data_IF_124689174948
#
_entry.id   IF_124689174948
#
_cell.length_a   1.000
_cell.length_b   1.000
_cell.length_c   1.000
_cell.angle_alpha   90.00
_cell.angle_beta   90.00
_cell.angle_gamma   90.00
#
_symmetry.space_group_name_H-M   'P 1'
#
loop_
_entity.id
_entity.type
_entity.pdbx_description
1 polymer ?
#
# COMPACT_ATOMS: atom_id res chain seq x y z
N UNK A 1 16.66 -29.30 -3.09
CA UNK A 1 17.31 -29.11 -4.21
C UNK A 1 18.45 -28.43 -4.16
N UNK A 2 19.07 -28.10 -4.78
CA UNK A 2 20.71 -28.14 -5.42
C UNK A 2 21.43 -26.83 -4.17
N UNK A 3 20.52 -25.60 -3.42
CA UNK A 3 20.82 -25.03 -2.63
C UNK A 3 20.84 -25.51 -1.39
N UNK A 4 20.02 -26.47 -0.77
CA UNK A 4 19.74 -27.04 0.22
C UNK A 4 20.94 -28.09 0.84
N UNK A 5 21.39 -28.33 -0.44
CA UNK A 5 22.55 -29.44 -0.18
C UNK A 5 23.91 -28.80 -0.48
N UNK A 6 23.69 -27.70 -0.62
CA UNK A 6 25.13 -26.71 -0.26
C UNK A 6 25.11 -25.76 1.05
N UNK A 7 24.17 -25.89 1.64
CA UNK A 7 24.09 -25.43 3.14
C UNK A 7 25.18 -25.27 3.87
N UNK A 8 26.08 -24.79 4.64
CA UNK A 8 26.64 -24.59 5.68
C UNK A 8 26.52 -25.72 6.80
N UNK A 9 26.99 -26.34 7.82
CA UNK A 9 26.47 -26.93 8.74
C UNK A 9 26.02 -26.29 9.49
N UNK A 10 24.58 -26.23 10.37
CA UNK A 10 23.78 -25.29 11.08
C UNK A 10 23.77 -24.27 10.66
N UNK A 11 23.19 -24.63 8.91
CA UNK A 11 22.38 -23.27 8.73
C UNK A 11 20.59 -24.47 8.45
N UNK A 12 19.72 -23.89 8.94
CA UNK A 12 18.56 -24.44 8.39
C UNK A 12 18.02 -23.38 7.13
N UNK A 13 17.31 -24.46 6.16
CA UNK A 13 16.39 -23.59 5.46
C UNK A 13 14.93 -23.67 5.56
N UNK A 14 14.20 -22.66 5.56
CA UNK A 14 12.75 -22.88 6.38
C UNK A 14 11.99 -22.44 4.96
N UNK A 15 11.31 -23.21 3.77
CA UNK A 15 10.83 -22.57 2.52
C UNK A 15 9.63 -21.75 2.81
N UNK A 16 9.31 -20.31 2.41
CA UNK A 16 7.98 -20.31 2.42
C UNK A 16 7.43 -19.45 1.28
N UNK A 17 6.76 -20.90 0.87
CA UNK A 17 6.38 -20.84 -1.08
C UNK A 17 4.65 -20.31 -0.51
N UNK A 18 4.23 -20.81 0.26
CA UNK A 18 2.90 -20.41 0.45
C UNK A 18 2.33 -19.10 0.86
N UNK A 19 3.53 -18.32 1.42
CA UNK A 19 3.30 -16.62 1.81
C UNK A 19 2.90 -15.88 0.70
N UNK A 20 2.35 -14.70 1.04
CA UNK A 20 1.96 -13.76 -0.06
C UNK A 20 3.37 -12.18 0.68
N UNK A 21 3.99 -11.97 -0.55
CA UNK A 21 5.42 -10.92 -0.07
C UNK A 21 4.11 -9.17 -0.73
N UNK A 22 3.78 -8.23 0.27
CA UNK A 22 3.74 -7.12 0.03
C UNK A 22 5.17 -5.93 0.64
N UNK A 23 5.26 -5.38 -0.67
CA UNK A 23 6.54 -4.40 -0.55
C UNK A 23 5.44 -3.19 -0.31
N UNK A 24 6.39 -2.44 0.74
CA UNK A 24 5.62 -0.72 1.12
C UNK A 24 7.08 -0.27 1.11
N UNK A 25 6.73 1.13 0.21
CA UNK A 25 8.04 1.89 -0.02
C UNK A 25 7.52 3.42 -0.16
N UNK A 26 8.65 3.87 -0.31
CA UNK A 26 8.91 5.44 0.48
C UNK A 26 9.28 6.02 1.79
N UNK A 27 9.15 7.38 1.48
CA UNK A 27 9.78 8.20 2.60
C UNK A 27 9.10 8.19 4.24
N UNK A 28 7.81 7.46 4.19
CA UNK A 28 6.81 7.18 4.98
C UNK A 28 6.55 6.11 5.27
N UNK A 29 7.55 5.31 4.45
CA UNK A 29 7.48 3.50 4.80
C UNK A 29 7.66 3.16 6.30
N UNK A 30 9.08 3.49 7.00
CA UNK A 30 9.00 3.44 8.16
C UNK A 30 8.24 3.83 9.19
N UNK A 31 7.44 5.04 9.12
CA UNK A 31 6.66 5.38 10.02
C UNK A 31 5.24 4.67 10.26
N UNK A 32 5.00 3.87 9.06
CA UNK A 32 3.85 3.08 9.09
C UNK A 32 4.06 1.93 9.80
N UNK A 33 5.10 1.65 8.90
CA UNK A 33 5.74 -0.06 9.86
C UNK A 33 5.86 -0.07 11.45
N UNK A 34 6.17 1.32 11.73
CA UNK A 34 6.12 1.96 13.22
C UNK A 34 4.83 1.54 14.17
N UNK A 35 3.83 1.64 13.44
CA UNK A 35 2.44 1.43 13.80
C UNK A 35 1.95 0.32 13.10
N UNK A 36 2.41 -0.56 12.43
CA UNK A 36 1.65 -1.73 11.75
C UNK A 36 2.50 -3.10 12.68
N UNK A 37 3.36 -3.16 12.90
CA UNK A 37 4.57 -3.83 13.46
C UNK A 37 5.38 -3.25 14.15
N UNK A 38 5.17 -2.99 15.22
CA UNK A 38 6.69 -1.81 16.00
C UNK A 38 7.59 -2.48 16.20
N UNK A 39 9.46 -1.71 16.37
CA UNK A 39 10.05 -2.14 16.29
C UNK A 39 11.03 -2.59 15.02
N UNK A 40 10.20 -3.18 13.86
CA UNK A 40 10.40 -3.59 12.48
C UNK A 40 10.51 -2.20 11.65
N UNK A 41 10.51 -0.77 12.09
CA UNK A 41 10.96 0.40 11.85
C UNK A 41 13.12 0.54 12.04
N UNK A 42 13.27 -0.13 12.91
CA UNK A 42 14.64 -0.22 13.52
C UNK A 42 15.57 -1.17 12.90
N UNK A 43 14.85 -2.33 11.76
CA UNK A 43 15.64 -2.63 11.24
C UNK A 43 16.78 -2.49 10.51
N UNK A 44 17.89 -3.25 10.27
CA UNK A 44 18.83 -2.28 8.98
C UNK A 44 18.32 -3.65 8.02
N UNK A 45 19.42 -2.34 7.12
CA UNK A 45 18.60 -2.39 5.41
C UNK A 45 19.66 -3.92 5.07
N UNK A 46 18.83 -4.66 4.59
CA UNK A 46 18.69 -6.43 4.67
C UNK A 46 18.54 -6.87 5.46
N UNK A 47 17.83 -6.61 6.44
CA UNK A 47 17.99 -7.49 7.89
C UNK A 47 15.87 -8.02 7.87
N UNK A 48 15.75 -8.59 8.32
CA UNK A 48 14.68 -9.11 8.72
C UNK A 48 14.25 -9.85 10.26
N UNK A 49 13.16 -9.86 10.12
CA UNK A 49 12.84 -10.40 11.84
C UNK A 49 11.24 -10.80 11.39
N UNK A 50 10.51 -11.73 12.48
CA UNK A 50 9.61 -12.49 12.54
C UNK A 50 8.71 -10.92 13.39
N UNK A 51 7.39 -10.75 13.01
CA UNK A 51 6.48 -9.59 13.57
C UNK A 51 5.28 -10.15 13.46
N UNK A 52 4.15 -9.37 14.26
CA UNK A 52 3.02 -9.36 14.30
C UNK A 52 2.24 -8.03 13.81
N UNK A 53 1.28 -8.47 13.09
CA UNK A 53 0.85 -7.47 12.25
C UNK A 53 -1.18 -7.67 12.58
N UNK A 54 -1.80 -6.96 13.18
CA UNK A 54 -3.27 -7.10 13.40
C UNK A 54 -3.57 -8.78 13.82
N UNK A 55 -2.91 -8.90 14.94
CA UNK A 55 -2.83 -10.73 15.09
C UNK A 55 -2.22 -11.43 13.89
N UNK A 56 -1.73 -11.49 12.86
CA UNK A 56 -1.07 -12.89 12.23
C UNK A 56 0.28 -12.13 12.00
N UNK A 57 0.85 -13.43 12.39
CA UNK A 57 2.36 -13.50 12.51
C UNK A 57 2.88 -13.64 11.19
N UNK A 58 3.72 -12.50 10.92
CA UNK A 58 4.83 -12.09 9.47
C UNK A 58 6.00 -11.95 9.84
N UNK A 59 6.56 -12.26 8.50
CA UNK A 59 7.98 -11.52 8.18
C UNK A 59 7.96 -10.56 7.42
N UNK A 60 9.15 -9.80 8.58
CA UNK A 60 9.69 -7.70 7.63
C UNK A 60 10.72 -8.08 7.54
N UNK A 61 11.14 -8.04 6.34
CA UNK A 61 12.39 -7.17 6.14
C UNK A 61 12.44 -5.78 5.66
N UNK A 62 13.63 -5.13 6.21
CA UNK A 62 13.49 -3.91 5.66
C UNK A 62 14.82 -3.63 4.25
N UNK A 63 14.15 -3.35 2.97
CA UNK A 63 14.52 -3.51 1.81
C UNK A 63 14.29 -2.05 1.17
N UNK A 64 14.94 -1.89 -0.01
CA UNK A 64 14.84 -0.38 -0.56
C UNK A 64 15.44 -0.32 -1.76
N UNK A 65 14.37 -0.14 -3.16
CA UNK A 65 14.70 -0.16 -4.24
C UNK A 65 14.29 1.37 -5.09
N UNK A 66 15.17 2.22 -4.91
CA UNK A 66 15.26 3.77 -5.22
C UNK A 66 15.99 4.68 -4.61
N UNK A 67 16.59 4.12 -3.43
CA UNK A 67 17.60 5.03 -2.65
C UNK A 67 16.60 5.63 -1.18
N UNK A 68 15.20 5.25 -1.42
CA UNK A 68 14.27 5.34 0.08
C UNK A 68 13.87 4.65 0.70
N UNK A 69 13.10 4.36 1.90
CA UNK A 69 12.97 3.35 2.66
C UNK A 69 11.77 2.54 2.05
N UNK A 70 12.33 1.25 2.32
CA UNK A 70 11.37 0.18 1.60
C UNK A 70 11.24 -1.37 2.66
N UNK A 71 10.33 -1.58 2.47
CA UNK A 71 9.76 -2.94 3.71
C UNK A 71 9.28 -4.13 3.16
N UNK A 72 9.50 -5.31 2.89
CA UNK A 72 8.61 -6.52 2.28
C UNK A 72 8.04 -7.13 3.50
N UNK A 73 6.71 -7.73 3.47
CA UNK A 73 6.12 -8.10 4.57
C UNK A 73 5.67 -9.34 4.15
N UNK A 74 6.03 -10.42 4.71
CA UNK A 74 5.68 -11.95 4.43
C UNK A 74 4.92 -12.31 4.96
N UNK A 75 3.60 -12.72 4.60
CA UNK A 75 2.19 -12.81 5.21
C UNK A 75 1.58 -14.08 4.87
N UNK A 76 0.71 -14.89 5.49
CA UNK A 76 0.35 -16.08 4.79
C UNK A 76 -0.91 -15.71 3.88
N UNK A 77 -0.93 -16.42 3.07
CA UNK A 77 -1.54 -16.45 1.88
C UNK A 77 -3.33 -16.33 1.99
N UNK A 78 -3.79 -16.87 3.19
CA UNK A 78 -5.15 -16.53 3.78
C UNK A 78 -5.33 -15.32 4.15
N UNK A 79 -4.28 -14.67 4.94
CA UNK A 79 -4.68 -13.55 5.28
C UNK A 79 -3.92 -12.53 4.66
N UNK A 80 -3.27 -12.41 3.13
CA UNK A 80 -2.80 -11.98 2.34
C UNK A 80 -4.25 -10.78 1.78
N UNK A 81 -4.96 -10.61 1.93
CA UNK A 81 -6.08 -10.28 1.34
C UNK A 81 -6.52 -8.81 1.75
N UNK A 82 -6.56 -9.61 3.27
CA UNK A 82 -7.16 -8.73 4.16
C UNK A 82 -6.02 -7.97 4.81
N UNK A 83 -4.70 -7.71 4.49
CA UNK A 83 -3.34 -6.97 4.20
C UNK A 83 -3.62 -6.24 3.36
N UNK A 84 -3.32 -6.53 2.28
CA UNK A 84 -3.26 -5.81 1.02
C UNK A 84 -4.64 -4.61 1.03
N UNK A 85 -5.99 -4.70 1.79
CA UNK A 85 -6.94 -3.75 1.53
C UNK A 85 -6.47 -2.84 2.91
N UNK A 86 -5.81 -3.37 4.08
CA UNK A 86 -5.66 -2.40 4.62
C UNK A 86 -4.24 -1.81 4.90
N UNK A 87 -3.17 -2.15 4.29
CA UNK A 87 -2.19 -1.39 4.10
C UNK A 87 -2.12 0.09 2.97
N UNK A 88 -3.20 -0.23 2.11
CA UNK A 88 -3.35 1.15 1.16
C UNK A 88 -4.88 0.97 1.01
N UNK A 89 -5.71 1.38 1.80
CA UNK A 89 -7.53 1.91 1.36
C UNK A 89 -6.94 3.10 0.75
N UNK A 90 -7.27 3.05 -0.76
CA UNK A 90 -7.12 4.14 -1.61
C UNK A 90 -7.72 5.49 -1.37
N UNK A 91 -8.83 5.26 -1.03
CA UNK A 91 -9.85 6.21 0.02
C UNK A 91 -9.14 6.58 1.30
N UNK A 92 -8.57 6.38 2.17
CA UNK A 92 -8.02 6.71 3.37
C UNK A 92 -6.65 7.68 2.54
N UNK A 93 -5.66 7.20 1.47
CA UNK A 93 -5.03 8.15 0.81
C UNK A 93 -5.69 9.72 0.22
N UNK A 94 -6.80 8.96 -0.60
CA UNK A 94 -7.35 10.01 -1.27
C UNK A 94 -7.95 11.06 0.13
N UNK A 95 -8.31 10.55 1.37
CA UNK A 95 -8.62 11.73 2.30
C UNK A 95 -7.59 12.55 3.20
N UNK A 96 -6.45 12.01 3.20
CA UNK A 96 -5.56 12.62 3.61
C UNK A 96 -4.63 13.59 2.96
N UNK A 97 -4.97 13.04 1.57
CA UNK A 97 -4.38 14.60 0.67
C UNK A 97 -5.41 15.65 0.83
N UNK A 98 -7.02 15.43 0.87
CA UNK A 98 -7.58 16.49 0.97
C UNK A 98 -7.56 16.98 2.01
N UNK A 99 -7.51 16.48 3.32
CA UNK A 99 -7.17 17.08 4.92
C UNK A 99 -6.02 17.83 4.56
N UNK A 100 -4.92 17.23 4.60
CA UNK A 100 -3.43 18.12 4.28
C UNK A 100 -3.56 19.38 3.12
N UNK A 101 -3.87 19.32 2.19
CA UNK A 101 -4.33 20.49 1.18
C UNK A 101 -5.18 21.84 1.92
N UNK A 102 -6.03 21.27 2.51
CA UNK A 102 -6.71 22.05 3.27
C UNK A 102 -5.96 22.81 4.23
N UNK A 103 -5.65 22.26 5.59
CA UNK A 103 -4.95 22.87 6.29
C UNK A 103 -3.74 23.67 5.60
N UNK A 104 -3.30 23.33 4.73
CA UNK A 104 -1.69 23.95 4.41
C UNK A 104 -2.18 25.48 3.71
N UNK A 105 -3.41 25.24 2.49
CA UNK A 105 -3.82 26.16 1.40
C UNK A 105 -4.53 27.22 2.23
N UNK A 106 -5.45 26.85 3.24
CA UNK A 106 -6.75 27.44 3.22
C UNK A 106 -7.44 27.59 2.56
N UNK A 107 -8.05 26.39 1.44
CA UNK A 107 -8.61 27.36 0.64
C UNK A 107 -10.43 27.30 0.80
N UNK A 108 -11.42 27.95 -0.10
CA UNK A 108 -12.29 28.07 -0.40
C UNK A 108 -13.00 26.84 -0.42
N UNK A 109 -12.44 25.66 -0.93
CA UNK A 109 -12.26 23.78 -1.19
C UNK A 109 -11.46 23.20 -1.83
N UNK A 110 -11.92 21.81 -1.41
CA UNK A 110 -10.67 21.12 -2.07
C UNK A 110 -11.47 19.67 -2.42
N UNK A 111 -10.62 19.21 -4.05
CA UNK A 111 -11.82 18.23 -4.81
C UNK A 111 -9.99 17.92 -5.13
N UNK A 112 -10.26 15.96 -4.30
CA UNK A 112 -9.53 15.26 -4.69
C UNK A 112 -9.89 14.04 -5.64
N UNK A 113 -9.54 13.10 -6.81
CA UNK A 113 -9.75 11.99 -7.21
C UNK A 113 -8.34 11.84 -7.63
N UNK A 114 -8.67 10.35 -7.05
CA UNK A 114 -7.20 9.50 -7.05
C UNK A 114 -8.09 7.96 -8.20
N UNK A 115 -7.26 7.70 -9.25
CA UNK A 115 -7.24 6.53 -10.00
C UNK A 115 -6.08 5.62 -9.96
N UNK A 116 -5.56 4.73 -9.73
CA UNK A 116 -5.25 3.33 -9.33
C UNK A 116 -5.81 2.31 -10.27
N UNK A 117 -4.43 1.78 -10.50
CA UNK A 117 -4.60 0.47 -10.86
C UNK A 117 -4.24 -0.93 -9.93
N UNK A 118 -4.79 -1.78 -9.67
CA UNK A 118 -4.57 -2.63 -8.04
C UNK A 118 -3.40 -3.84 -8.92
N UNK A 119 -2.94 -3.49 -8.68
CA UNK A 119 -1.89 -4.92 -9.19
C UNK A 119 -1.91 -6.21 -8.57
N UNK A 120 -2.40 -6.33 -7.37
CA UNK A 120 -2.41 -7.35 -6.31
C UNK A 120 -3.82 -7.86 -6.83
N UNK A 121 -4.76 -7.08 -7.35
CA UNK A 121 -5.83 -8.13 -7.95
C UNK A 121 -5.71 -8.32 -9.55
N UNK A 122 -4.55 -7.69 -10.30
CA UNK A 122 -4.54 -8.08 -11.33
C UNK A 122 -3.71 -9.22 -11.94
N UNK A 123 -2.59 -9.48 -10.67
CA UNK A 123 -1.52 -10.05 -10.72
C UNK A 123 -1.52 -11.78 -9.84
N UNK A 124 -2.64 -12.13 -9.57
CA UNK A 124 -3.55 -13.22 -8.81
C UNK A 124 -4.76 -13.90 -9.17
N UNK A 125 -4.67 -14.93 -9.61
CA UNK A 125 -6.33 -15.76 -9.14
C UNK A 125 -7.13 -15.48 -10.46
N UNK A 126 -7.61 -14.46 -10.42
CA UNK A 126 -8.74 -14.30 -11.50
C UNK A 126 -8.48 -13.35 -12.83
N UNK A 127 -7.56 -13.16 -13.31
CA UNK A 127 -7.36 -12.17 -14.39
C UNK A 127 -8.19 -11.29 -14.99
N UNK A 128 -8.64 -10.62 -14.38
CA UNK A 128 -9.43 -8.75 -14.40
C UNK A 128 -8.23 -8.09 -14.85
N UNK A 129 -8.15 -8.47 -16.27
CA UNK A 129 -7.56 -7.26 -16.62
C UNK A 129 -8.17 -6.26 -16.62
N UNK A 130 -7.90 -5.21 -16.00
CA UNK A 130 -8.62 -3.23 -16.05
C UNK A 130 -8.80 -3.27 -14.03
N UNK A 131 -8.35 -3.97 -13.18
CA UNK A 131 -8.87 -3.84 -12.02
C UNK A 131 -8.60 -2.31 -11.55
N UNK A 132 -9.36 -1.29 -12.01
CA UNK A 132 -9.18 0.38 -11.63
C UNK A 132 -9.89 0.34 -10.55
N UNK A 133 -9.31 1.25 -9.13
CA UNK A 133 -10.93 1.72 -8.46
C UNK A 133 -10.30 3.30 -8.33
N UNK A 134 -11.95 3.88 -8.55
CA UNK A 134 -11.43 5.52 -8.40
C UNK A 134 -12.15 5.68 -7.24
N UNK A 135 -10.99 6.74 -6.13
CA UNK A 135 -11.31 7.43 -4.96
C UNK A 135 -11.34 8.71 -4.96
N UNK A 136 -12.55 9.35 -4.02
CA UNK A 136 -12.08 10.87 -4.30
C UNK A 136 -12.84 11.57 -2.86
N UNK A 137 -12.73 12.41 -2.57
CA UNK A 137 -12.34 13.26 -1.08
C UNK A 137 -13.12 14.66 -1.52
N UNK A 138 -14.25 15.24 -0.97
CA UNK A 138 -14.11 16.57 -1.66
C UNK A 138 -14.58 17.22 0.21
N UNK A 139 -14.16 18.25 0.39
CA UNK A 139 -14.00 19.67 1.50
C UNK A 139 -14.53 20.81 0.77
N UNK A 140 -15.25 21.63 1.82
CA UNK A 140 -15.33 23.06 1.70
C UNK A 140 -16.63 23.10 0.61
N UNK A 141 -16.32 24.25 -0.05
CA UNK A 141 -17.15 24.36 -1.51
C UNK A 141 -17.12 23.31 -2.56
N UNK A 142 -16.84 22.35 -2.54
CA UNK A 142 -16.61 21.10 -3.45
C UNK A 142 -17.64 20.11 -2.69
N UNK A 143 -18.32 20.26 -1.60
CA UNK A 143 -18.84 19.46 -0.76
C UNK A 143 -20.18 20.34 -0.07
N UNK A 144 -19.98 21.04 -0.05
CA UNK A 144 -21.11 22.42 -0.21
C UNK A 144 -22.15 22.29 -1.27
N UNK A 145 -21.66 22.43 -2.30
CA UNK A 145 -22.05 23.11 -3.69
C UNK A 145 -22.01 21.90 -4.70
N UNK A 146 -23.32 21.76 -4.70
CA UNK A 146 -23.73 20.31 -5.69
C UNK A 146 -23.14 20.55 -7.22
N UNK A 147 -23.42 22.01 -7.85
CA UNK A 147 -23.12 22.26 -8.98
C UNK A 147 -21.36 22.65 -8.98
N UNK A 148 -20.80 22.95 -8.24
CA UNK A 148 -19.58 23.13 -8.50
C UNK A 148 -18.87 21.63 -8.67
N UNK A 149 -19.31 20.52 -7.57
CA UNK A 149 -19.04 19.44 -7.47
C UNK A 149 -19.47 18.42 -8.81
N UNK A 150 -20.38 18.54 -9.37
CA UNK A 150 -20.57 17.99 -11.09
C UNK A 150 -19.96 18.78 -11.85
N UNK A 151 -19.34 20.06 -11.66
CA UNK A 151 -18.66 20.43 -12.95
C UNK A 151 -17.36 19.99 -12.45
N UNK A 152 -16.95 19.89 -11.53
CA UNK A 152 -15.41 19.03 -11.30
C UNK A 152 -15.37 17.96 -11.80
N UNK A 153 -16.40 16.53 -11.50
CA UNK A 153 -16.25 15.47 -11.69
C UNK A 153 -16.66 15.69 -12.88
N UNK A 154 -17.24 16.27 -13.61
CA UNK A 154 -17.41 16.16 -15.42
C UNK A 154 -16.13 16.63 -15.86
N UNK A 155 -15.09 17.30 -15.12
CA UNK A 155 -13.75 17.37 -16.53
C UNK A 155 -12.75 16.81 -16.40
N UNK A 156 -13.07 15.23 -15.18
CA UNK A 156 -12.46 14.01 -14.84
C UNK A 156 -12.52 13.25 -15.97
N UNK A 157 -11.46 12.34 -16.93
CA UNK A 157 -12.25 11.51 -18.00
C UNK A 157 -12.30 10.40 -17.67
N UNK A 158 -13.11 9.46 -18.27
CA UNK A 158 -13.89 8.48 -17.94
C UNK A 158 -12.67 7.36 -17.60
N UNK A 159 -12.76 6.21 -16.74
CA UNK A 159 -11.82 5.28 -16.64
C UNK A 159 -11.39 4.59 -18.02
N UNK A 160 -10.00 4.62 -18.00
CA UNK A 160 -8.91 3.54 -19.05
C UNK A 160 -9.11 4.22 -20.36
N UNK A 161 -8.84 5.72 -20.32
CA UNK A 161 -8.77 6.63 -21.79
C UNK A 161 -7.45 7.31 -21.57
N UNK A 162 -6.83 7.34 -20.67
CA UNK A 162 -5.38 7.88 -20.79
C UNK A 162 -4.35 6.74 -21.44
N UNK A 163 -4.23 6.44 -22.13
CA UNK A 163 -3.17 5.36 -23.12
C UNK A 163 -2.01 6.46 -22.94
#
# INVERSE_FOLDING_TARGET
AHMEAALPSGMEFEPRWDDALLALQGPAAAAVMARLAPGSEKLLFMTSQGSQIGGVACHVSRAGYTGEDGFEISIPSDAADAFARRLQVQERLTKQIADSLNEILQPIGVGVVIEALHLCMCMRGVAKQNSYTTTSAMLGSFKSDARTRSEFLSLIPPQGTRR
#
